data_IF_452580787193
#
_entry.id   IF_452580787193
#
_cell.length_a   1.000
_cell.length_b   1.000
_cell.length_c   1.000
_cell.angle_alpha   90.00
_cell.angle_beta   90.00
_cell.angle_gamma   90.00
#
_symmetry.space_group_name_H-M   'P 1'
#
loop_
_entity.id
_entity.type
_entity.pdbx_description
1 polymer ?
#
# COMPACT_ATOMS: atom_id res chain seq x y z
N UNK A 1 48.33 -1.31 6.83
CA UNK A 1 46.73 -0.71 6.12
C UNK A 1 46.12 -1.36 5.97
N UNK A 2 44.58 -1.46 6.00
CA UNK A 2 43.84 -2.63 6.15
C UNK A 2 43.26 -1.63 4.36
N UNK A 3 43.42 -2.32 3.25
CA UNK A 3 43.55 -2.12 1.56
C UNK A 3 41.44 -1.62 1.71
N UNK A 4 41.61 -0.24 1.10
CA UNK A 4 39.76 0.15 0.82
C UNK A 4 39.45 -0.14 -0.39
N UNK A 5 38.31 0.17 -0.81
CA UNK A 5 37.89 0.60 -2.54
C UNK A 5 36.88 1.37 -2.09
N UNK A 6 36.71 2.54 -3.16
CA UNK A 6 35.61 3.63 -3.47
C UNK A 6 34.02 3.37 -4.16
N UNK A 7 33.13 3.27 -3.19
CA UNK A 7 31.86 3.50 -3.89
C UNK A 7 31.75 4.72 -3.99
N UNK A 8 31.45 5.09 -5.84
CA UNK A 8 30.14 6.54 -5.82
C UNK A 8 28.92 6.33 -5.56
N UNK A 9 28.44 7.36 -5.21
CA UNK A 9 26.89 6.80 -4.93
C UNK A 9 26.50 8.03 -5.67
N UNK A 10 25.01 8.37 -6.24
CA UNK A 10 24.21 8.89 -6.95
C UNK A 10 23.93 10.23 -6.30
N UNK A 11 23.98 10.48 -5.18
CA UNK A 11 24.33 11.89 -5.07
C UNK A 11 25.98 12.76 -4.55
N UNK A 12 26.57 11.87 -5.43
CA UNK A 12 28.11 12.51 -5.65
C UNK A 12 29.14 11.76 -4.35
N UNK A 13 28.63 11.17 -2.94
CA UNK A 13 29.29 11.13 -2.08
C UNK A 13 30.57 9.74 -2.65
N UNK A 14 31.73 10.00 -1.74
CA UNK A 14 32.53 8.83 -2.01
C UNK A 14 32.23 8.09 -0.86
N UNK A 15 32.44 6.92 -0.75
CA UNK A 15 32.39 5.90 0.23
C UNK A 15 33.31 4.86 0.16
N UNK A 16 34.29 5.28 1.36
CA UNK A 16 35.57 3.93 1.90
C UNK A 16 34.79 3.03 2.47
N UNK A 17 35.47 1.83 1.77
CA UNK A 17 34.87 0.23 2.44
C UNK A 17 35.59 -0.59 2.10
N UNK A 18 36.36 -1.40 3.67
CA UNK A 18 37.52 -2.21 3.74
C UNK A 18 37.30 -3.35 2.97
N UNK A 19 37.97 -3.84 2.31
CA UNK A 19 37.99 -4.60 1.13
C UNK A 19 37.63 -5.99 2.07
N UNK A 20 38.10 -6.41 2.95
CA UNK A 20 38.46 -7.85 3.74
C UNK A 20 36.89 -8.05 4.52
N UNK A 21 36.08 -6.81 4.98
CA UNK A 21 35.05 -7.10 5.72
C UNK A 21 33.77 -6.67 5.01
N UNK A 22 34.07 -5.77 4.36
CA UNK A 22 32.96 -4.66 3.95
C UNK A 22 32.39 -4.15 4.32
N UNK A 23 33.23 -3.69 5.57
CA UNK A 23 32.46 -2.52 6.54
C UNK A 23 32.91 -1.21 5.83
N UNK A 24 31.67 -0.45 5.92
CA UNK A 24 31.90 0.96 5.55
C UNK A 24 32.07 1.76 6.59
N UNK A 25 33.16 2.90 5.87
CA UNK A 25 33.93 3.84 7.08
C UNK A 25 33.44 4.94 6.85
N UNK A 26 32.77 5.39 7.35
CA UNK A 26 31.99 6.64 8.46
C UNK A 26 32.73 7.26 8.75
N UNK A 27 33.59 8.97 7.98
CA UNK A 27 34.31 10.01 8.66
C UNK A 27 33.08 10.42 9.41
N UNK A 28 33.40 11.08 10.57
CA UNK A 28 32.14 11.68 11.52
C UNK A 28 32.27 12.93 11.22
N UNK A 29 33.62 13.40 11.11
CA UNK A 29 33.98 15.05 10.80
C UNK A 29 33.55 15.54 12.36
N UNK A 30 33.63 15.20 13.14
CA UNK A 30 33.43 15.98 14.30
C UNK A 30 31.93 15.58 14.72
N UNK A 31 30.98 14.85 14.15
CA UNK A 31 29.78 14.71 14.32
C UNK A 31 29.59 13.61 15.48
N UNK A 32 28.58 13.98 16.03
CA UNK A 32 28.14 12.53 16.97
C UNK A 32 27.37 11.25 15.97
N UNK A 33 27.80 10.66 14.96
CA UNK A 33 27.13 9.75 14.57
C UNK A 33 27.60 8.46 15.45
N UNK A 34 25.51 7.66 15.56
CA UNK A 34 26.35 6.23 16.26
C UNK A 34 27.12 5.17 15.51
N UNK A 35 27.93 4.56 16.47
CA UNK A 35 28.54 3.28 15.99
C UNK A 35 28.20 2.41 14.65
N UNK A 36 28.56 2.86 13.34
CA UNK A 36 28.50 2.48 12.33
C UNK A 36 29.17 0.33 12.20
N UNK A 37 28.34 -0.31 12.75
CA UNK A 37 29.09 -1.91 12.77
C UNK A 37 29.30 -2.44 11.26
N UNK A 38 29.78 -3.03 11.29
CA UNK A 38 30.39 -4.26 10.32
C UNK A 38 28.97 -4.44 9.66
N UNK A 39 27.88 -5.15 10.70
CA UNK A 39 26.39 -5.89 10.84
C UNK A 39 25.43 -4.69 9.53
N UNK A 40 25.58 -3.36 9.95
CA UNK A 40 24.74 -2.55 9.01
C UNK A 40 25.39 -2.19 7.65
N UNK A 41 26.87 -2.47 7.45
CA UNK A 41 27.45 -2.41 6.22
C UNK A 41 26.65 -3.61 5.24
N UNK A 42 27.03 -4.91 5.85
CA UNK A 42 26.00 -6.28 5.57
C UNK A 42 24.88 -5.80 5.49
N UNK A 43 23.96 -5.47 5.99
CA UNK A 43 22.62 -5.46 6.08
C UNK A 43 22.03 -4.20 4.71
N UNK A 44 23.03 -3.13 4.85
CA UNK A 44 23.18 -2.24 3.54
C UNK A 44 23.25 -2.95 1.67
N UNK A 45 24.46 -3.50 1.92
CA UNK A 45 24.83 -4.21 0.66
C UNK A 45 23.88 -5.64 0.23
N UNK A 46 23.43 -6.44 1.48
CA UNK A 46 22.27 -7.24 0.66
C UNK A 46 21.05 -6.66 0.87
N UNK A 47 20.46 -5.41 1.34
CA UNK A 47 19.18 -4.54 0.76
C UNK A 47 19.43 -4.12 -0.73
N UNK A 48 21.00 -3.57 -1.02
CA UNK A 48 21.07 -3.12 -2.19
C UNK A 48 21.07 -4.46 -3.41
N UNK A 49 21.68 -5.22 -3.03
CA UNK A 49 21.67 -6.47 -3.58
C UNK A 49 20.55 -7.14 -4.18
N UNK A 50 19.42 -7.15 -3.59
CA UNK A 50 17.79 -8.00 -3.16
C UNK A 50 17.24 -6.72 -3.83
N UNK A 51 17.39 -5.63 -3.93
CA UNK A 51 17.30 -4.31 -5.34
C UNK A 51 17.28 -4.40 -6.75
N UNK A 52 18.48 -4.57 -6.71
CA UNK A 52 19.59 -5.24 -8.12
C UNK A 52 18.89 -6.44 -9.07
N UNK A 53 18.85 -7.33 -8.14
CA UNK A 53 18.18 -8.79 -8.18
C UNK A 53 16.24 -8.86 -8.19
N UNK A 54 15.72 -7.71 -7.82
CA UNK A 54 14.59 -7.90 -7.76
C UNK A 54 13.46 -8.09 -9.02
N UNK A 55 13.04 -9.14 -9.17
CA UNK A 55 11.78 -9.35 -10.32
C UNK A 55 11.11 -8.15 -10.67
N UNK A 56 11.22 -7.08 -9.77
CA UNK A 56 10.43 -5.82 -9.99
C UNK A 56 11.52 -4.86 -10.26
N UNK A 57 12.35 -4.68 -10.54
CA UNK A 57 13.69 -3.66 -10.67
C UNK A 57 13.39 -2.58 -11.26
N UNK A 58 12.71 -3.15 -12.45
CA UNK A 58 12.09 -2.67 -13.45
C UNK A 58 10.75 -1.53 -13.46
N UNK A 59 10.19 -2.23 -12.57
CA UNK A 59 8.80 -2.18 -12.12
C UNK A 59 8.28 -0.13 -12.52
N UNK A 60 7.42 0.00 -13.12
CA UNK A 60 7.06 1.47 -13.64
C UNK A 60 5.47 1.06 -12.65
N UNK A 61 5.43 2.11 -11.38
CA UNK A 61 4.18 2.35 -11.12
C UNK A 61 3.08 2.80 -12.50
N UNK A 62 1.79 2.11 -12.73
CA UNK A 62 0.66 2.57 -13.60
C UNK A 62 0.00 3.15 -12.90
N UNK A 63 0.30 4.16 -12.88
CA UNK A 63 -1.51 5.06 -12.22
C UNK A 63 -2.11 5.50 -12.95
N UNK A 64 -3.16 6.13 -12.31
CA UNK A 64 -4.38 6.40 -13.01
C UNK A 64 -4.41 7.45 -13.68
N UNK A 65 -4.30 7.69 -15.42
CA UNK A 65 -4.59 8.42 -15.97
C UNK A 65 -6.40 8.77 -16.25
N UNK A 66 -6.92 9.36 -15.80
CA UNK A 66 -8.02 10.45 -16.52
C UNK A 66 -8.56 10.66 -17.24
N UNK A 67 -7.72 10.97 -18.31
CA UNK A 67 -8.26 11.18 -19.57
C UNK A 67 -8.12 9.68 -20.97
N UNK A 68 -9.16 9.91 -21.77
CA UNK A 68 -8.98 9.42 -22.74
C UNK A 68 -8.25 9.35 -23.85
N UNK A 69 -7.39 8.63 -24.21
CA UNK A 69 -6.12 8.71 -26.00
C UNK A 69 -6.70 8.12 -26.66
N UNK A 70 -7.34 8.32 -27.99
CA UNK A 70 -7.63 7.62 -28.94
C UNK A 70 -6.72 6.25 -29.50
N UNK A 71 -6.79 4.96 -29.59
CA UNK A 71 -5.90 4.19 -29.88
C UNK A 71 -4.85 3.95 -28.90
N UNK A 72 -5.09 4.08 -27.96
CA UNK A 72 -4.00 3.61 -26.61
C UNK A 72 -5.06 3.36 -25.40
N UNK A 73 -4.29 2.43 -24.99
CA UNK A 73 -5.23 1.73 -23.66
C UNK A 73 -5.26 2.70 -22.66
N UNK A 74 -5.72 2.45 -22.27
CA UNK A 74 -6.49 3.65 -21.13
C UNK A 74 -6.99 3.00 -19.56
N UNK A 75 -6.13 3.55 -18.42
CA UNK A 75 -6.09 2.80 -17.26
C UNK A 75 -7.64 3.15 -16.88
N UNK A 76 -8.25 4.57 -16.88
CA UNK A 76 -9.61 4.57 -16.92
C UNK A 76 -10.39 4.17 -16.90
N UNK A 77 -10.25 2.76 -17.95
CA UNK A 77 -11.50 2.27 -18.79
C UNK A 77 -11.24 0.75 -17.82
N UNK A 78 -9.99 0.38 -17.67
CA UNK A 78 -9.69 -1.12 -16.80
C UNK A 78 -10.14 -0.24 -15.34
N UNK A 79 -10.07 0.69 -14.68
CA UNK A 79 -10.61 1.23 -13.72
C UNK A 79 -12.28 1.31 -13.53
N UNK A 80 -12.84 1.71 -14.62
CA UNK A 80 -14.22 1.70 -14.61
C UNK A 80 -15.02 0.53 -14.35
N UNK A 81 -14.33 -0.40 -15.35
CA UNK A 81 -14.55 -1.91 -15.37
C UNK A 81 -14.25 -2.49 -13.83
N UNK A 82 -13.16 -2.76 -13.21
CA UNK A 82 -13.07 -2.56 -11.76
C UNK A 82 -13.96 -2.50 -10.89
N UNK A 83 -14.58 -0.97 -10.98
CA UNK A 83 -15.37 -0.04 -10.33
C UNK A 83 -16.64 -0.61 -10.17
N UNK A 84 -16.86 -1.01 -11.37
CA UNK A 84 -18.49 -1.37 -12.01
C UNK A 84 -18.99 -2.96 -11.41
N UNK A 85 -17.41 -3.48 -10.76
CA UNK A 85 -17.44 -4.87 -10.30
C UNK A 85 -17.51 -4.91 -8.51
N UNK A 86 -17.08 -3.86 -8.19
CA UNK A 86 -16.77 -3.79 -6.76
C UNK A 86 -17.17 -2.63 -6.15
N UNK A 87 -17.27 -1.56 -6.72
CA UNK A 87 -17.84 -0.46 -6.47
C UNK A 87 -19.08 -0.21 -6.56
N UNK A 88 -20.18 -1.32 -6.91
CA UNK A 88 -21.60 -0.94 -7.51
C UNK A 88 -21.84 -0.48 -5.72
N UNK A 89 -22.66 0.20 -5.88
CA UNK A 89 -23.69 0.82 -4.88
C UNK A 89 -25.00 -0.07 -4.73
N UNK A 90 -24.60 -0.57 -2.84
CA UNK A 90 -25.44 -1.51 -2.89
C UNK A 90 -27.22 -1.22 -3.42
N UNK A 91 -27.86 -2.07 -3.58
CA UNK A 91 -28.80 -1.74 -4.20
C UNK A 91 -29.81 -0.66 -3.55
N UNK A 92 -29.49 0.90 -3.75
CA UNK A 92 -30.44 1.72 -3.21
C UNK A 92 -31.99 1.56 -3.24
N UNK A 93 -32.58 0.92 -2.27
CA UNK A 93 -33.94 0.33 -2.49
C UNK A 93 -34.27 -0.89 -2.70
N UNK A 94 -33.25 -1.71 -2.20
CA UNK A 94 -33.69 -3.05 -1.89
C UNK A 94 -34.27 -3.71 -0.68
N UNK A 95 -34.87 -2.74 -0.32
CA UNK A 95 -35.67 -2.94 0.97
C UNK A 95 -36.97 -1.86 0.47
N UNK A 96 -37.86 -3.30 0.04
CA UNK A 96 -38.87 -2.76 -0.63
C UNK A 96 -39.79 -1.71 0.59
N UNK A 97 -40.47 -0.83 -0.25
CA UNK A 97 -41.42 0.02 0.93
C UNK A 97 -42.17 -0.88 1.46
N UNK A 98 -42.13 -0.62 3.13
CA UNK A 98 -42.99 -1.25 4.00
C UNK A 98 -44.59 -1.49 3.73
N UNK A 99 -44.83 -2.95 3.42
CA UNK A 99 -46.41 -3.39 3.64
C UNK A 99 -47.08 -2.38 5.11
N UNK A 100 -48.16 -2.45 4.55
CA UNK A 100 -49.58 -2.02 5.87
C UNK A 100 -49.27 -2.77 7.00
N UNK A 101 -48.86 -4.77 6.91
CA UNK A 101 -49.05 -5.28 7.98
C UNK A 101 -47.75 -5.08 8.28
N UNK A 102 -46.73 -5.05 7.73
CA UNK A 102 -44.80 -5.39 8.37
C UNK A 102 -45.22 -3.45 9.67
N UNK A 103 -45.65 -2.75 8.88
CA UNK A 103 -45.64 -1.06 9.49
C UNK A 103 -46.41 -1.89 10.73
N UNK A 104 -47.50 -2.33 10.67
CA UNK A 104 -48.67 -3.02 12.10
C UNK A 104 -47.31 -3.58 12.80
N UNK A 105 -46.91 -4.73 12.32
CA UNK A 105 -45.96 -5.67 13.06
C UNK A 105 -45.17 -5.19 13.85
N UNK A 106 -43.84 -3.88 13.40
CA UNK A 106 -43.37 -3.34 14.17
C UNK A 106 -43.57 -2.29 14.66
N UNK A 107 -45.02 -1.92 14.85
CA UNK A 107 -45.34 -0.96 15.70
C UNK A 107 -46.05 -1.51 16.62
N UNK A 108 -46.06 -2.85 16.50
CA UNK A 108 -46.89 -3.76 18.02
C UNK A 108 -45.65 -4.30 18.86
N UNK A 109 -44.34 -4.01 18.51
CA UNK A 109 -43.21 -4.83 19.25
C UNK A 109 -42.84 -3.75 20.82
N UNK A 110 -42.83 -4.30 22.00
CA UNK A 110 -43.16 -3.48 23.20
C UNK A 110 -41.26 -3.20 23.14
N UNK A 111 -40.58 -3.81 23.20
CA UNK A 111 -39.11 -3.25 23.33
C UNK A 111 -38.46 -2.51 21.90
N UNK A 112 -37.53 -1.62 22.32
CA UNK A 112 -36.01 -1.30 21.61
C UNK A 112 -35.72 -2.38 20.49
N UNK A 113 -35.60 -3.47 21.83
CA UNK A 113 -34.20 -4.81 21.64
C UNK A 113 -34.77 -5.60 20.52
N UNK A 114 -36.53 -5.60 20.10
CA UNK A 114 -37.44 -6.15 19.51
C UNK A 114 -37.70 -5.94 18.20
N UNK A 115 -37.77 -4.02 18.43
CA UNK A 115 -37.32 -3.36 17.05
C UNK A 115 -36.29 -3.09 16.40
N UNK A 116 -34.95 -3.11 17.27
CA UNK A 116 -33.85 -3.34 16.29
C UNK A 116 -33.24 -4.75 15.93
N UNK A 117 -33.86 -5.75 16.46
CA UNK A 117 -33.32 -7.27 15.38
C UNK A 117 -34.43 -7.25 14.25
N UNK A 118 -35.66 -6.68 14.24
CA UNK A 118 -36.34 -6.76 13.37
C UNK A 118 -35.75 -5.87 12.10
N UNK A 119 -35.03 -4.88 12.62
CA UNK A 119 -34.35 -3.73 11.71
C UNK A 119 -33.58 -3.93 10.68
N UNK A 120 -32.44 -5.06 11.91
CA UNK A 120 -31.29 -6.13 11.00
C UNK A 120 -31.71 -6.57 10.46
N UNK A 121 -32.73 -7.49 10.65
CA UNK A 121 -32.95 -9.30 9.89
C UNK A 121 -33.79 -8.12 8.58
N UNK A 122 -34.33 -7.40 8.65
CA UNK A 122 -34.98 -6.52 7.35
C UNK A 122 -34.03 -5.70 6.05
N UNK A 123 -32.85 -5.62 6.58
CA UNK A 123 -32.37 -4.62 6.03
C UNK A 123 -30.86 -5.68 5.64
N UNK A 124 -30.84 -6.98 5.28
CA UNK A 124 -29.87 -7.92 4.87
C UNK A 124 -28.60 -8.07 5.52
N UNK A 125 -28.69 -7.34 6.81
CA UNK A 125 -27.46 -7.41 7.03
C UNK A 125 -27.72 -8.95 8.26
#
# INVERSE_FOLDING_TARGET
MSETYEIYTPNGIILDVEKKTNKILLYDGGAKVGKYTQEYSKALFEAHNIKQNSPYKDYQPRYLDPNLYTGERSTLLEFKDWQSIYLKDPIKGAIAPWTKAEKAYYNSLKTKKERYKYLVIRSGI
#
